data_IF_122328895269
#
_entry.id   IF_122328895269
#
_cell.length_a   1.000
_cell.length_b   1.000
_cell.length_c   1.000
_cell.angle_alpha   90.00
_cell.angle_beta   90.00
_cell.angle_gamma   90.00
#
_symmetry.space_group_name_H-M   'P 1'
#
loop_
_entity.id
_entity.type
_entity.pdbx_description
1 polymer ?
#
# COMPACT_ATOMS: atom_id res chain seq x y z
N UNK A 1 -10.87 -17.72 -8.89
CA UNK A 1 -11.81 -16.56 -9.21
C UNK A 1 -10.90 -15.43 -9.84
N UNK A 2 -11.74 -15.56 -11.54
CA UNK A 2 -10.94 -14.67 -12.13
C UNK A 2 -11.33 -13.37 -11.60
N UNK A 3 -10.31 -12.45 -11.30
CA UNK A 3 -10.64 -10.85 -11.22
C UNK A 3 -11.13 -10.13 -12.09
N UNK A 4 -11.77 -9.31 -11.71
CA UNK A 4 -12.04 -8.25 -12.47
C UNK A 4 -11.24 -7.08 -11.94
N UNK A 5 -10.76 -6.37 -13.52
CA UNK A 5 -9.60 -5.50 -13.34
C UNK A 5 -10.51 -4.41 -12.99
N UNK A 6 -11.59 -4.16 -13.19
CA UNK A 6 -12.68 -2.49 -12.78
C UNK A 6 -12.96 -3.06 -11.59
N UNK A 7 -13.21 -3.80 -10.52
CA UNK A 7 -12.82 -4.16 -9.44
C UNK A 7 -12.01 -3.91 -8.25
N UNK A 8 -10.69 -3.93 -9.26
CA UNK A 8 -9.33 -4.28 -8.64
C UNK A 8 -9.03 -2.41 -8.05
N UNK A 9 -9.89 -1.73 -9.44
CA UNK A 9 -9.09 0.00 -9.15
C UNK A 9 -10.15 0.89 -8.48
N UNK A 10 -11.02 0.43 -8.19
CA UNK A 10 -12.10 1.50 -7.37
C UNK A 10 -11.67 0.74 -6.09
N UNK A 11 -10.93 -0.17 -5.86
CA UNK A 11 -10.80 -0.31 -4.12
C UNK A 11 -9.32 0.51 -3.62
N UNK A 12 -8.46 1.01 -4.64
CA UNK A 12 -7.20 1.60 -4.64
C UNK A 12 -7.72 2.95 -3.78
N UNK A 13 -8.87 3.81 -4.24
CA UNK A 13 -9.14 5.15 -4.08
C UNK A 13 -10.24 5.31 -2.65
N UNK A 14 -10.73 3.81 -2.06
CA UNK A 14 -11.38 3.89 -0.78
C UNK A 14 -10.10 3.24 0.47
N UNK A 15 -8.99 2.40 -0.04
CA UNK A 15 -8.36 1.85 0.88
C UNK A 15 -6.53 2.81 0.52
N UNK A 16 -6.57 3.91 0.01
CA UNK A 16 -5.17 4.57 -0.20
C UNK A 16 -5.11 5.25 0.74
N UNK A 17 -5.54 5.81 1.64
CA UNK A 17 -5.08 6.19 3.00
C UNK A 17 -4.39 4.90 4.04
N UNK A 18 -3.72 4.21 2.54
CA UNK A 18 -2.43 3.49 2.95
C UNK A 18 -0.95 4.59 2.30
N UNK A 19 -1.01 4.94 3.63
CA UNK A 19 0.46 5.94 3.67
C UNK A 19 1.64 5.36 2.89
N UNK A 20 1.32 5.25 1.65
CA UNK A 20 2.70 4.66 0.96
C UNK A 20 3.87 4.95 1.26
N UNK A 21 4.66 4.15 1.90
CA UNK A 21 6.28 4.03 2.04
C UNK A 21 6.53 5.10 0.90
N UNK A 22 6.62 6.01 0.45
CA UNK A 22 7.81 6.72 -0.83
C UNK A 22 8.56 6.50 -0.33
N UNK A 23 9.42 6.22 -0.40
CA UNK A 23 10.78 5.31 -0.58
C UNK A 23 11.56 6.86 -0.79
N UNK A 24 12.17 7.10 0.43
CA UNK A 24 12.98 7.96 0.97
C UNK A 24 14.41 8.08 -0.21
N UNK A 25 13.97 9.47 -1.09
CA UNK A 25 15.06 9.65 -1.66
C UNK A 25 15.82 10.79 -1.05
N UNK A 26 16.86 10.42 -0.40
CA UNK A 26 17.92 11.50 -0.07
C UNK A 26 17.73 12.67 -0.65
N UNK A 27 17.12 13.78 -0.24
CA UNK A 27 17.52 14.96 -0.57
C UNK A 27 17.73 15.95 0.62
N UNK A 28 19.33 16.02 1.08
CA UNK A 28 19.63 17.17 1.85
C UNK A 28 19.25 18.25 2.03
N UNK A 29 17.84 18.48 2.65
CA UNK A 29 18.21 20.12 2.89
C UNK A 29 17.34 19.97 4.64
N UNK A 30 18.09 20.70 5.48
CA UNK A 30 17.76 21.35 6.93
C UNK A 30 16.44 22.03 6.88
N UNK A 31 15.79 20.99 7.67
CA UNK A 31 14.44 22.28 8.41
C UNK A 31 13.98 21.39 9.58
N UNK A 32 14.97 21.41 10.87
CA UNK A 32 14.68 20.68 12.17
C UNK A 32 13.69 21.77 13.32
N UNK A 33 13.04 22.58 12.65
CA UNK A 33 12.29 24.12 12.94
C UNK A 33 10.85 23.75 12.83
N UNK A 34 10.12 23.09 11.64
CA UNK A 34 8.78 22.61 11.31
C UNK A 34 8.33 21.00 11.94
N UNK A 35 9.20 20.64 12.21
CA UNK A 35 8.92 19.48 13.20
C UNK A 35 8.35 19.36 14.64
N UNK A 36 8.32 19.89 15.69
CA UNK A 36 8.66 20.18 16.76
C UNK A 36 7.23 21.32 16.45
N UNK A 37 6.80 22.42 15.82
CA UNK A 37 5.65 23.05 15.44
C UNK A 37 4.39 22.10 14.80
N UNK A 38 4.94 20.93 14.37
CA UNK A 38 3.67 20.13 14.03
C UNK A 38 3.01 19.26 15.31
N UNK A 39 4.50 18.72 15.62
CA UNK A 39 3.96 18.10 16.79
C UNK A 39 2.85 18.44 18.04
N UNK A 40 3.08 19.52 18.04
CA UNK A 40 2.34 20.85 19.05
C UNK A 40 0.89 20.34 18.69
N UNK A 41 0.41 20.64 17.23
CA UNK A 41 -0.80 20.54 16.64
C UNK A 41 -2.17 19.16 16.53
N UNK A 42 -1.17 18.39 16.57
CA UNK A 42 -1.81 16.65 16.42
C UNK A 42 -2.39 16.42 18.07
N UNK A 43 -0.94 16.43 19.07
CA UNK A 43 -1.22 15.99 20.20
C UNK A 43 -0.81 14.27 20.28
N UNK A 44 -0.80 14.20 21.31
CA UNK A 44 -0.14 12.83 21.38
C UNK A 44 -1.14 11.23 20.88
N UNK A 45 -0.53 10.37 20.42
CA UNK A 45 -1.16 9.06 20.07
C UNK A 45 -1.90 8.60 21.30
N UNK A 46 -1.87 8.48 22.54
CA UNK A 46 -2.25 8.28 23.71
C UNK A 46 -3.90 8.95 23.96
N UNK A 47 -4.28 10.57 23.30
CA UNK A 47 -4.92 11.29 23.55
C UNK A 47 -6.27 10.69 22.68
N UNK A 48 -5.94 9.89 22.02
CA UNK A 48 -7.01 8.91 20.70
C UNK A 48 -7.16 7.46 21.24
N UNK A 49 -8.65 7.08 20.94
CA UNK A 49 -9.32 6.06 21.13
C UNK A 49 -9.23 5.53 19.76
N UNK A 50 -8.25 4.73 19.19
CA UNK A 50 -7.93 4.51 18.05
C UNK A 50 -8.25 3.01 18.05
N UNK A 51 -8.35 2.06 19.36
CA UNK A 51 -8.30 0.78 19.44
C UNK A 51 -9.71 0.32 19.21
N UNK A 52 -10.84 1.56 19.68
CA UNK A 52 -12.35 1.30 19.18
C UNK A 52 -12.66 2.01 18.05
N UNK A 53 -11.92 2.45 17.02
CA UNK A 53 -12.08 3.61 16.28
C UNK A 53 -13.12 2.27 15.12
N UNK A 54 -13.88 3.37 14.34
CA UNK A 54 -14.96 2.79 13.15
C UNK A 54 -14.76 3.68 12.49
N UNK A 55 -14.76 2.92 11.11
CA UNK A 55 -14.16 3.92 10.22
C UNK A 55 -16.60 5.04 9.98
N UNK A 56 -17.13 4.74 10.35
CA UNK A 56 -18.17 5.65 10.39
C UNK A 56 -18.58 6.65 11.48
N UNK A 57 -17.41 6.86 12.37
CA UNK A 57 -17.47 7.72 13.53
C UNK A 57 -17.37 9.18 13.09
N UNK A 58 -17.58 10.04 13.51
CA UNK A 58 -17.86 11.38 13.21
C UNK A 58 -18.84 11.71 11.65
N UNK A 59 -19.21 10.47 11.29
CA UNK A 59 -19.92 10.82 9.77
C UNK A 59 -21.47 10.49 10.16
N UNK A 60 -22.52 11.44 9.28
CA UNK A 60 -23.79 11.39 9.01
C UNK A 60 -24.29 10.68 8.50
N UNK A 61 -25.43 10.35 8.07
CA UNK A 61 -26.43 9.24 7.36
C UNK A 61 -26.45 9.51 5.52
N UNK A 62 -25.40 10.53 5.45
CA UNK A 62 -25.29 11.19 4.17
C UNK A 62 -23.81 11.08 3.57
N UNK A 63 -23.48 10.87 4.33
CA UNK A 63 -21.58 10.49 4.17
C UNK A 63 -21.14 12.14 4.59
N UNK A 64 -21.46 12.63 5.62
CA UNK A 64 -21.05 14.21 5.87
C UNK A 64 -20.54 14.48 7.03
N UNK A 65 -19.17 14.80 7.34
CA UNK A 65 -18.57 15.42 8.75
C UNK A 65 -20.02 15.80 9.23
N UNK A 66 -20.58 15.46 10.38
CA UNK A 66 -21.11 15.52 11.84
C UNK A 66 -21.55 16.54 12.02
N UNK A 67 -22.34 17.78 11.91
CA UNK A 67 -22.32 19.17 12.26
C UNK A 67 -21.51 20.00 12.12
N UNK A 68 -21.13 19.64 10.53
CA UNK A 68 -19.89 20.50 10.10
C UNK A 68 -20.75 20.80 8.49
N UNK A 69 -20.81 22.77 8.08
CA UNK A 69 -21.20 22.80 7.12
C UNK A 69 -19.19 23.02 5.96
N UNK A 70 -18.99 21.99 5.12
CA UNK A 70 -17.90 22.74 4.81
C UNK A 70 -17.46 23.75 3.90
N UNK A 71 -18.56 24.40 3.30
CA UNK A 71 -18.51 25.75 2.76
C UNK A 71 -18.50 27.34 4.03
N UNK A 72 -18.28 26.57 5.06
CA UNK A 72 -17.82 27.38 6.60
C UNK A 72 -16.51 27.57 6.54
N UNK A 73 -15.50 26.69 5.76
CA UNK A 73 -13.80 26.49 6.33
C UNK A 73 -13.19 26.35 4.55
N UNK A 74 -14.21 26.13 3.89
CA UNK A 74 -13.20 26.26 2.54
C UNK A 74 -14.02 26.88 1.65
N UNK A 75 -13.21 27.88 0.69
CA UNK A 75 -13.98 28.55 -0.28
C UNK A 75 -13.36 27.86 -1.54
N UNK A 76 -13.51 27.26 -2.09
CA UNK A 76 -13.84 27.01 -3.38
C UNK A 76 -12.99 27.98 -4.85
N UNK A 77 -12.30 27.76 -5.93
CA UNK A 77 -12.41 28.87 -7.03
C UNK A 77 -13.55 28.91 -7.41
N UNK A 78 -13.69 30.11 -8.55
CA UNK A 78 -14.54 30.30 -9.36
C UNK A 78 -15.11 29.29 -10.21
N UNK A 79 -14.04 28.42 -11.05
CA UNK A 79 -14.06 27.82 -11.97
C UNK A 79 -14.12 26.21 -11.43
N UNK A 80 -14.60 25.97 -9.99
CA UNK A 80 -14.29 24.55 -9.46
C UNK A 80 -15.66 23.46 -10.13
N UNK A 81 -16.32 24.34 -10.45
CA UNK A 81 -17.43 23.14 -11.68
C UNK A 81 -17.08 22.95 -13.28
N UNK A 82 -15.73 23.47 -14.01
CA UNK A 82 -15.70 23.64 -15.18
C UNK A 82 -13.57 23.96 -15.19
N UNK A 83 -13.15 22.86 -14.25
CA UNK A 83 -11.81 23.01 -14.24
C UNK A 83 -10.84 22.66 -15.37
N UNK A 84 -9.91 23.79 -15.78
CA UNK A 84 -9.28 23.87 -16.72
C UNK A 84 -7.90 22.66 -16.78
N UNK A 85 -8.08 21.36 -17.23
CA UNK A 85 -6.81 20.91 -17.16
C UNK A 85 -5.81 20.70 -19.01
N UNK A 86 -4.82 20.62 -18.61
CA UNK A 86 -4.16 20.30 -19.50
C UNK A 86 -4.02 18.68 -20.61
N UNK A 87 -4.75 18.75 -22.01
CA UNK A 87 -4.53 17.65 -22.15
C UNK A 87 -3.23 16.42 -21.99
N UNK A 88 -2.35 17.21 -21.85
CA UNK A 88 -1.17 16.64 -21.95
C UNK A 88 -0.39 15.80 -20.33
N UNK A 89 -1.63 16.33 -19.34
CA UNK A 89 -1.56 15.85 -18.34
C UNK A 89 -2.10 14.83 -17.43
N UNK A 90 -2.79 14.45 -18.92
CA UNK A 90 -4.15 13.37 -18.45
C UNK A 90 -4.21 12.64 -19.39
N UNK A 91 -3.24 12.72 -20.55
CA UNK A 91 -3.42 11.65 -21.32
C UNK A 91 -2.22 10.73 -21.19
N UNK A 92 -2.55 9.67 -21.44
CA UNK A 92 -1.54 8.41 -21.19
C UNK A 92 -0.50 7.93 -22.40
N UNK A 93 0.80 8.02 -21.90
CA UNK A 93 1.57 7.66 -23.38
C UNK A 93 1.32 6.50 -23.40
N UNK A 94 1.99 5.87 -24.84
CA UNK A 94 1.99 4.49 -24.75
C UNK A 94 2.76 3.37 -24.04
N UNK A 95 3.77 4.45 -23.19
CA UNK A 95 4.76 3.66 -22.24
C UNK A 95 3.75 3.41 -20.86
N UNK A 96 2.84 4.34 -20.44
CA UNK A 96 2.30 4.18 -19.54
C UNK A 96 1.19 3.00 -19.64
N UNK A 97 0.72 2.29 -20.82
CA UNK A 97 0.02 1.93 -21.15
C UNK A 97 0.54 0.52 -21.42
N UNK A 98 1.71 0.55 -21.52
CA UNK A 98 2.31 -0.62 -21.93
C UNK A 98 2.78 -1.15 -20.40
N UNK A 99 3.43 -0.04 -19.30
CA UNK A 99 3.51 -0.69 -18.34
C UNK A 99 2.28 -0.47 -17.33
N UNK A 100 1.03 -1.12 -17.66
CA UNK A 100 -0.24 -1.22 -17.17
C UNK A 100 -0.08 -2.48 -17.42
N UNK A 101 -0.04 -2.82 -19.14
CA UNK A 101 0.13 -4.34 -19.27
C UNK A 101 0.91 -5.30 -18.83
N UNK A 102 2.13 -4.56 -18.61
CA UNK A 102 2.90 -5.57 -18.20
C UNK A 102 2.88 -5.72 -16.39
N UNK A 103 2.52 -5.37 -16.16
CA UNK A 103 1.48 -4.89 -14.56
C UNK A 103 0.63 -6.20 -14.84
N UNK A 104 -0.27 -6.38 -15.20
CA UNK A 104 -1.33 -7.15 -15.46
C UNK A 104 -0.72 -8.83 -16.09
N UNK A 105 0.67 -8.59 -16.86
CA UNK A 105 1.04 -9.66 -17.16
C UNK A 105 1.96 -10.84 -16.38
N UNK A 106 2.55 -9.70 -15.35
CA UNK A 106 2.80 -10.04 -13.78
C UNK A 106 2.47 -10.61 -12.81
N UNK A 107 1.29 -9.80 -12.69
CA UNK A 107 0.17 -10.39 -11.73
C UNK A 107 -0.35 -11.60 -12.36
N UNK A 108 -0.20 -12.44 -13.43
CA UNK A 108 -1.09 -13.39 -14.23
C UNK A 108 0.90 -14.38 -14.10
N UNK A 109 1.64 -14.40 -13.63
CA UNK A 109 2.93 -14.85 -14.07
C UNK A 109 2.65 -16.70 -13.86
N UNK A 110 3.12 -16.88 -13.85
CA UNK A 110 3.73 -18.96 -13.27
C UNK A 110 5.18 -18.71 -13.23
N UNK A 111 5.06 -19.85 -11.75
CA UNK A 111 6.53 -19.76 -11.56
C UNK A 111 7.20 -21.32 -12.16
N UNK A 112 8.50 -20.83 -12.65
CA UNK A 112 8.93 -22.31 -13.68
C UNK A 112 10.33 -22.55 -12.97
N UNK A 113 10.10 -23.71 -12.40
CA UNK A 113 11.41 -24.41 -11.99
C UNK A 113 12.36 -24.47 -13.17
N UNK A 114 13.92 -24.16 -12.24
CA UNK A 114 14.97 -24.43 -13.91
C UNK A 114 15.85 -24.95 -13.37
N UNK A 115 16.87 -25.98 -13.69
CA UNK A 115 17.36 -27.12 -13.10
C UNK A 115 18.74 -26.84 -13.63
N UNK A 116 18.88 -26.50 -14.65
CA UNK A 116 20.38 -26.71 -15.82
C UNK A 116 21.48 -26.19 -15.78
N UNK A 117 21.38 -24.79 -14.94
CA UNK A 117 22.20 -23.60 -14.93
C UNK A 117 22.52 -23.95 -13.12
N UNK A 118 23.51 -23.10 -12.99
CA UNK A 118 23.74 -22.58 -11.19
C UNK A 118 23.17 -21.21 -11.21
N UNK A 119 22.82 -21.35 -9.66
CA UNK A 119 22.32 -20.10 -9.37
C UNK A 119 23.50 -18.88 -9.16
N UNK A 120 23.26 -17.79 -9.11
CA UNK A 120 23.44 -16.80 -9.52
C UNK A 120 22.38 -15.63 -8.62
N UNK A 121 23.24 -14.38 -8.14
CA UNK A 121 22.92 -13.32 -7.56
C UNK A 121 21.46 -12.43 -8.84
N UNK A 122 20.40 -12.81 -7.71
CA UNK A 122 19.04 -11.65 -8.17
C UNK A 122 18.41 -13.09 -8.78
N UNK A 123 18.40 -14.59 -8.61
CA UNK A 123 17.96 -15.43 -8.62
C UNK A 123 16.90 -15.48 -7.26
N UNK A 124 15.88 -15.91 -7.99
CA UNK A 124 15.23 -16.43 -6.57
C UNK A 124 14.96 -18.13 -6.53
N UNK A 125 15.51 -18.77 -5.53
CA UNK A 125 15.92 -20.34 -5.54
C UNK A 125 15.10 -20.66 -4.59
N UNK A 126 14.67 -22.46 -4.83
CA UNK A 126 13.63 -23.18 -3.75
C UNK A 126 15.11 -23.67 -3.18
N UNK A 127 15.08 -23.90 -1.44
CA UNK A 127 16.05 -24.38 -0.55
C UNK A 127 15.12 -24.82 0.19
N UNK A 128 16.34 -25.93 0.80
CA UNK A 128 15.56 -26.75 2.25
C UNK A 128 17.21 -26.51 3.23
N UNK A 129 16.85 -26.05 4.27
CA UNK A 129 18.10 -25.80 4.90
C UNK A 129 18.27 -26.11 6.30
N UNK A 130 18.67 -26.60 6.93
CA UNK A 130 19.11 -27.21 8.37
C UNK A 130 19.99 -26.94 8.91
N UNK A 131 19.99 -25.50 10.28
CA UNK A 131 21.02 -24.81 10.92
C UNK A 131 21.60 -25.78 12.43
N UNK A 132 22.60 -25.58 12.76
CA UNK A 132 23.32 -25.64 13.91
C UNK A 132 23.79 -24.82 14.50
N UNK A 133 24.22 -24.34 15.91
CA UNK A 133 24.90 -24.05 16.31
C UNK A 133 25.74 -24.78 17.44
N UNK A 134 27.20 -25.31 16.90
CA UNK A 134 27.77 -25.49 18.11
C UNK A 134 27.66 -27.06 18.17
N UNK A 135 27.45 -27.64 16.66
CA UNK A 135 26.35 -29.22 16.76
C UNK A 135 24.57 -29.10 17.29
N UNK A 136 24.36 -27.91 17.63
CA UNK A 136 22.92 -28.41 18.39
C UNK A 136 21.77 -27.41 17.16
N UNK A 137 20.83 -28.52 17.03
CA UNK A 137 19.86 -27.71 16.38
C UNK A 137 19.06 -26.41 16.87
N UNK A 138 18.29 -25.72 16.38
CA UNK A 138 17.89 -24.63 16.76
C UNK A 138 16.66 -24.54 16.45
N UNK A 139 15.68 -23.88 17.14
CA UNK A 139 14.15 -23.41 16.43
C UNK A 139 14.57 -22.38 15.90
N UNK A 140 13.61 -22.65 14.61
CA UNK A 140 13.77 -21.34 13.15
C UNK A 140 15.14 -21.89 12.52
N UNK A 141 15.97 -22.78 12.73
CA UNK A 141 17.13 -23.30 11.84
C UNK A 141 16.45 -24.03 10.97
N UNK A 142 15.40 -24.69 10.87
CA UNK A 142 15.11 -25.80 9.73
C UNK A 142 14.24 -24.71 8.92
N UNK A 143 14.18 -25.17 7.72
CA UNK A 143 12.80 -25.09 6.81
C UNK A 143 13.20 -26.36 5.34
N UNK A 144 12.23 -26.51 4.98
CA UNK A 144 11.58 -26.98 3.61
C UNK A 144 11.14 -26.19 2.53
N UNK A 145 11.45 -26.48 1.03
CA UNK A 145 10.87 -25.33 0.29
C UNK A 145 11.01 -24.39 0.61
N UNK A 146 11.77 -22.79 0.79
CA UNK A 146 11.94 -21.64 1.39
C UNK A 146 12.32 -21.34 -0.19
N UNK A 147 11.21 -20.68 -0.71
CA UNK A 147 11.56 -19.71 -1.79
C UNK A 147 12.75 -18.41 -1.31
N UNK A 148 13.68 -18.15 -1.66
CA UNK A 148 14.84 -17.06 -1.59
C UNK A 148 15.15 -16.16 -2.58
N UNK A 149 15.27 -15.08 -2.43
CA UNK A 149 16.11 -14.40 -3.68
C UNK A 149 17.64 -13.67 -2.89
N UNK A 150 18.31 -14.51 -4.06
CA UNK A 150 19.43 -14.19 -3.75
C UNK A 150 20.33 -12.37 -3.77
N UNK A 151 20.64 -12.25 -2.56
CA UNK A 151 20.96 -10.83 -2.69
C UNK A 151 19.96 -9.99 -1.95
N UNK A 152 18.38 -10.59 -1.98
CA UNK A 152 18.09 -9.86 -1.11
C UNK A 152 18.29 -9.22 0.24
N UNK A 153 19.15 -10.30 0.95
CA UNK A 153 19.43 -9.72 2.37
C UNK A 153 18.54 -9.88 3.16
N UNK A 154 17.90 -11.06 2.86
CA UNK A 154 16.87 -11.92 3.99
C UNK A 154 17.30 -12.64 4.83
N UNK A 155 18.39 -13.62 4.58
CA UNK A 155 18.75 -13.80 5.46
C UNK A 155 20.12 -13.17 6.19
N UNK A 156 21.46 -13.90 7.24
CA UNK A 156 22.06 -13.46 7.68
C UNK A 156 23.21 -13.16 7.08
N UNK A 157 23.88 -12.21 7.04
CA UNK A 157 25.60 -11.94 6.13
C UNK A 157 26.25 -12.69 5.68
N UNK A 158 26.33 -12.89 4.28
CA UNK A 158 26.93 -14.12 4.03
C UNK A 158 26.20 -15.34 3.89
N UNK A 159 24.73 -15.60 3.86
CA UNK A 159 24.18 -17.37 4.09
C UNK A 159 24.22 -16.94 2.17
N UNK A 160 23.57 -15.40 1.55
CA UNK A 160 22.97 -15.83 -0.04
C UNK A 160 24.40 -16.28 -0.35
N UNK A 161 25.28 -15.22 -0.59
CA UNK A 161 26.45 -14.93 -1.55
C UNK A 161 26.70 -16.59 -1.33
N UNK A 162 26.96 -17.25 -0.68
CA UNK A 162 27.73 -19.03 -0.34
C UNK A 162 26.53 -20.09 -1.01
N UNK A 163 25.47 -19.23 -1.80
CA UNK A 163 24.55 -20.15 -2.47
C UNK A 163 24.83 -19.61 -4.02
N UNK A 164 25.33 -18.73 -4.25
CA UNK A 164 25.55 -18.62 -5.59
C UNK A 164 26.60 -19.07 -6.02
N UNK A 165 26.95 -19.84 -7.58
CA UNK A 165 27.28 -20.94 -7.77
C UNK A 165 27.08 -22.68 -7.93
N UNK A 166 26.44 -22.49 -6.85
CA UNK A 166 25.44 -24.19 -6.20
C UNK A 166 24.70 -24.48 -7.89
N UNK A 167 24.27 -25.53 -8.05
CA UNK A 167 23.29 -26.22 -9.34
C UNK A 167 22.52 -26.89 -8.40
N UNK A 168 21.22 -27.02 -8.69
CA UNK A 168 19.60 -27.02 -8.29
C UNK A 168 20.39 -28.99 -8.18
N UNK A 169 19.99 -29.60 -6.86
CA UNK A 169 20.35 -30.98 -6.28
C UNK A 169 21.19 -31.13 -5.77
N UNK A 170 22.64 -29.97 -5.58
CA UNK A 170 23.49 -29.93 -4.86
C UNK A 170 23.02 -30.11 -3.46
N UNK A 171 23.42 -30.73 -2.36
CA UNK A 171 23.30 -30.48 -0.58
C UNK A 171 25.19 -29.71 -0.38
N UNK A 172 25.46 -28.41 0.38
CA UNK A 172 26.61 -28.51 0.64
C UNK A 172 25.99 -27.35 1.77
N UNK A 173 27.43 -27.19 2.70
CA UNK A 173 26.95 -26.33 4.11
C UNK A 173 27.65 -24.74 4.10
N UNK A 174 26.36 -24.02 4.46
CA UNK A 174 26.54 -22.66 4.67
C UNK A 174 26.62 -22.43 5.93
N UNK A 175 28.15 -21.46 6.30
CA UNK A 175 29.05 -20.94 7.94
C UNK A 175 28.60 -19.27 7.47
N UNK A 176 28.06 -18.97 8.61
CA UNK A 176 27.35 -17.67 8.76
C UNK A 176 27.68 -17.43 10.39
N UNK A 177 27.59 -16.39 10.21
CA UNK A 177 28.03 -15.30 11.68
C UNK A 177 27.00 -14.73 12.59
N UNK A 178 26.02 -15.15 13.17
CA UNK A 178 24.90 -14.33 13.72
C UNK A 178 25.61 -13.05 14.40
N UNK A 179 24.74 -11.83 14.02
CA UNK A 179 25.15 -10.63 14.51
C UNK A 179 25.46 -10.47 15.81
N UNK A 180 25.93 -9.31 16.77
CA UNK A 180 25.58 -9.33 18.23
C UNK A 180 24.35 -9.05 18.57
N UNK A 181 23.57 -8.92 19.54
CA UNK A 181 22.39 -9.08 19.76
C UNK A 181 21.45 -9.42 18.95
N UNK A 182 21.42 -10.48 18.09
CA UNK A 182 20.54 -11.37 17.87
C UNK A 182 20.10 -12.17 18.93
N UNK A 183 18.84 -12.14 18.66
CA UNK A 183 17.62 -12.45 19.59
C UNK A 183 17.91 -14.37 20.02
N UNK A 184 18.23 -14.70 21.20
CA UNK A 184 18.29 -15.92 21.43
C UNK A 184 17.03 -17.13 20.66
N UNK A 185 17.50 -18.26 21.27
CA UNK A 185 16.12 -19.61 20.92
C UNK A 185 16.46 -20.49 21.39
N UNK A 186 15.89 -21.61 21.36
CA UNK A 186 15.98 -22.94 21.71
C UNK A 186 16.31 -23.96 21.27
N UNK A 187 16.66 -25.05 21.95
CA UNK A 187 16.53 -26.64 20.94
C UNK A 187 15.62 -27.30 20.87
N UNK A 188 15.98 -28.35 20.54
CA UNK A 188 14.71 -29.58 20.25
C UNK A 188 13.94 -30.05 21.40
N UNK A 189 14.48 -29.62 22.74
CA UNK A 189 14.25 -30.33 23.79
C UNK A 189 13.52 -28.64 25.00
N UNK A 190 13.69 -27.61 24.45
CA UNK A 190 13.20 -26.19 24.91
C UNK A 190 14.16 -25.56 26.13
N UNK A 191 15.15 -25.78 25.45
CA UNK A 191 16.52 -25.35 26.46
C UNK A 191 16.82 -23.78 25.93
N UNK A 192 17.22 -22.57 26.06
CA UNK A 192 17.58 -21.59 25.82
C UNK A 192 18.56 -21.82 25.08
N UNK A 193 18.98 -21.95 23.76
CA UNK A 193 20.34 -21.35 23.10
C UNK A 193 21.03 -20.08 22.50
N UNK A 194 21.45 -19.62 23.36
CA UNK A 194 22.43 -18.03 22.17
C UNK A 194 22.65 -18.24 21.36
N UNK A 195 22.34 -17.46 20.25
CA UNK A 195 22.81 -17.09 18.91
C UNK A 195 23.42 -16.21 18.90
N UNK A 196 23.37 -14.93 19.75
CA UNK A 196 24.43 -13.95 19.38
C UNK A 196 26.12 -14.13 19.17
N UNK A 197 26.34 -13.64 18.20
CA UNK A 197 27.77 -13.51 18.19
C UNK A 197 28.17 -14.99 17.45
N UNK A 198 27.04 -16.20 17.95
CA UNK A 198 27.99 -17.36 17.40
C UNK A 198 27.79 -17.84 15.57
N UNK A 199 28.82 -19.02 15.26
CA UNK A 199 28.78 -19.08 14.15
C UNK A 199 28.17 -20.36 14.05
N UNK A 200 26.83 -20.60 13.35
CA UNK A 200 26.16 -21.35 12.31
C UNK A 200 26.52 -22.10 11.31
N UNK A 201 26.56 -23.27 10.96
CA UNK A 201 26.42 -24.02 9.70
C UNK A 201 24.88 -24.53 9.33
N UNK A 202 24.38 -24.05 8.44
CA UNK A 202 23.37 -24.74 7.59
C UNK A 202 23.79 -25.81 6.39
N UNK A 203 23.32 -27.10 6.75
CA UNK A 203 23.26 -27.98 5.34
C UNK A 203 21.89 -27.08 4.95
N UNK A 204 22.52 -26.94 3.93
CA UNK A 204 21.17 -26.44 2.46
C UNK A 204 21.34 -27.57 1.56
N UNK A 205 19.98 -27.51 0.59
CA UNK A 205 19.85 -28.10 -0.70
C UNK A 205 19.23 -27.28 -1.28
N UNK A 206 19.70 -27.39 -2.24
CA UNK A 206 19.41 -26.31 -3.60
C UNK A 206 18.27 -27.42 -4.11
N UNK A 207 17.16 -27.06 -4.42
CA UNK A 207 15.96 -27.77 -5.55
C UNK A 207 15.93 -27.25 -6.57
N UNK A 208 15.53 -26.08 -6.91
CA UNK A 208 15.25 -25.50 -8.38
C UNK A 208 15.91 -23.76 -7.98
N UNK A 209 15.93 -23.20 -9.34
CA UNK A 209 16.01 -21.79 -9.42
C UNK A 209 14.54 -21.49 -9.74
N UNK A 210 14.15 -20.37 -9.43
CA UNK A 210 12.26 -20.06 -9.80
C UNK A 210 12.20 -19.32 -10.21
N UNK A 211 11.92 -19.43 -12.07
CA UNK A 211 12.34 -18.41 -12.84
C UNK A 211 10.63 -17.96 -13.23
N UNK A 212 10.29 -16.72 -13.34
CA UNK A 212 9.32 -15.77 -13.11
C UNK A 212 8.84 -15.95 -14.81
N UNK A 213 7.64 -16.49 -15.47
CA UNK A 213 7.32 -17.31 -16.66
C UNK A 213 5.73 -15.58 -16.70
N UNK A 214 5.86 -14.51 -17.84
CA UNK A 214 4.46 -13.96 -18.16
C UNK A 214 3.89 -14.98 -19.32
N UNK A 215 3.19 -14.54 -19.19
CA UNK A 215 2.35 -15.23 -19.75
C UNK A 215 2.17 -14.99 -21.74
N UNK A 216 1.99 -15.05 -22.99
CA UNK A 216 2.29 -14.34 -24.12
C UNK A 216 0.94 -13.24 -24.01
N UNK A 217 1.23 -12.24 -24.26
CA UNK A 217 0.07 -11.57 -24.69
C UNK A 217 -0.93 -11.69 -26.23
N UNK A 218 -1.82 -12.78 -26.04
CA UNK A 218 -2.43 -12.87 -27.16
C UNK A 218 -3.95 -12.55 -27.03
N UNK A 219 -4.83 -12.33 -27.64
CA UNK A 219 -6.24 -12.45 -28.08
C UNK A 219 -7.21 -13.46 -27.11
N UNK A 220 -6.37 -14.98 -27.27
CA UNK A 220 -6.62 -15.77 -26.57
C UNK A 220 -6.40 -15.61 -25.10
N UNK A 221 -5.33 -15.46 -24.27
CA UNK A 221 -5.06 -14.58 -23.64
C UNK A 221 -6.23 -13.71 -22.55
N UNK A 222 -6.08 -12.49 -23.53
CA UNK A 222 -7.01 -11.40 -23.02
C UNK A 222 -8.16 -12.12 -22.46
N UNK A 223 -9.10 -12.79 -23.60
CA UNK A 223 -10.10 -13.68 -23.80
C UNK A 223 -10.32 -14.52 -22.56
N UNK A 224 -10.07 -15.32 -22.32
CA UNK A 224 -9.24 -16.38 -20.93
C UNK A 224 -9.47 -15.77 -19.49
N UNK A 225 -9.07 -14.05 -19.69
CA UNK A 225 -8.84 -13.70 -18.05
C UNK A 225 -10.17 -12.89 -18.02
N UNK A 226 -10.69 -11.75 -19.18
CA UNK A 226 -10.99 -10.93 -18.58
C UNK A 226 -12.36 -10.76 -19.73
N UNK A 227 -12.48 -11.76 -20.62
CA UNK A 227 -13.78 -11.84 -21.46
C UNK A 227 -14.94 -11.67 -20.82
N UNK A 228 -14.72 -12.74 -19.78
CA UNK A 228 -16.23 -12.96 -18.87
C UNK A 228 -16.60 -11.74 -18.49
N UNK A 229 -15.34 -11.33 -17.10
CA UNK A 229 -15.31 -9.79 -16.16
C UNK A 229 -15.60 -8.86 -16.42
N UNK A 230 -15.30 -8.27 -17.76
CA UNK A 230 -14.37 -7.08 -18.43
C UNK A 230 -15.12 -6.85 -19.80
N UNK A 231 -15.74 -7.95 -20.41
CA UNK A 231 -15.92 -8.14 -21.74
C UNK A 231 -14.97 -7.73 -22.93
N UNK A 232 -13.66 -8.12 -22.31
CA UNK A 232 -12.07 -7.88 -23.44
C UNK A 232 -12.12 -9.01 -24.10
N UNK A 233 -12.36 -9.13 -25.45
CA UNK A 233 -11.75 -10.18 -26.26
C UNK A 233 -10.41 -10.18 -27.20
N UNK A 234 -9.90 -9.03 -26.78
CA UNK A 234 -8.41 -8.61 -28.06
C UNK A 234 -7.55 -8.07 -27.33
N UNK A 235 -5.80 -7.89 -27.81
CA UNK A 235 -5.23 -7.05 -27.35
C UNK A 235 -5.31 -5.85 -26.86
N UNK A 236 -5.98 -5.24 -28.67
CA UNK A 236 -6.39 -3.97 -28.82
C UNK A 236 -7.57 -3.48 -27.82
N UNK A 237 -8.35 -4.40 -27.19
CA UNK A 237 -9.74 -3.86 -26.38
C UNK A 237 -8.95 -3.88 -25.19
N UNK A 238 -8.27 -4.69 -24.60
CA UNK A 238 -7.31 -4.32 -23.66
C UNK A 238 -6.29 -3.31 -23.11
N UNK A 239 -5.96 -2.87 -24.83
CA UNK A 239 -5.07 -1.36 -24.23
C UNK A 239 -6.01 -0.47 -24.47
N UNK A 240 -7.30 -0.37 -25.05
CA UNK A 240 -8.03 0.73 -25.48
C UNK A 240 -8.46 0.78 -23.97
N UNK A 241 -8.71 -0.50 -23.10
CA UNK A 241 -9.45 -0.19 -21.75
C UNK A 241 -8.27 0.08 -20.45
N UNK A 242 -7.12 -0.05 -21.05
CA UNK A 242 -6.34 0.57 -20.01
C UNK A 242 -6.19 2.27 -20.52
N UNK A 243 -5.58 2.39 -21.20
CA UNK A 243 -5.37 3.54 -22.12
C UNK A 243 -6.73 4.51 -20.92
N UNK A 244 -7.78 4.14 -21.43
CA UNK A 244 -9.12 4.69 -20.58
C UNK A 244 -9.26 4.61 -19.02
N UNK A 245 -8.71 4.08 -18.37
CA UNK A 245 -8.62 3.37 -16.75
C UNK A 245 -7.79 4.61 -16.51
N UNK A 246 -6.46 4.67 -16.98
CA UNK A 246 -5.06 5.89 -17.16
C UNK A 246 -5.85 7.06 -17.29
N UNK A 247 -6.31 6.95 -18.14
CA UNK A 247 -6.96 8.74 -18.64
C UNK A 247 -7.34 9.03 -17.81
N UNK A 248 -8.71 8.04 -17.27
CA UNK A 248 -9.83 8.74 -16.04
C UNK A 248 -9.25 8.51 -15.03
N UNK A 249 -8.04 8.18 -14.42
CA UNK A 249 -7.10 8.35 -13.11
C UNK A 249 -6.70 9.72 -13.14
N UNK A 250 -5.75 9.78 -13.81
CA UNK A 250 -5.22 11.07 -14.68
C UNK A 250 -5.99 12.31 -14.28
N UNK A 251 -7.59 12.00 -14.80
CA UNK A 251 -7.99 13.83 -15.51
C UNK A 251 -8.89 13.79 -13.61
N UNK A 252 -8.85 12.67 -12.22
CA UNK A 252 -9.32 12.55 -11.30
C UNK A 252 -8.29 12.97 -10.53
N UNK A 253 -6.79 12.38 -10.73
CA UNK A 253 -5.92 13.55 -10.17
C UNK A 253 -5.84 14.60 -10.22
N UNK A 254 -5.87 15.12 -11.68
CA UNK A 254 -6.11 16.29 -11.84
C UNK A 254 -6.65 17.38 -11.41
N UNK A 255 -8.35 17.49 -11.28
CA UNK A 255 -9.19 18.08 -10.87
C UNK A 255 -9.06 18.13 -9.29
N UNK A 256 -8.67 16.74 -8.44
CA UNK A 256 -8.35 17.30 -7.49
C UNK A 256 -7.21 17.68 -7.15
N UNK A 257 -6.24 18.01 -7.26
CA UNK A 257 -4.45 18.53 -7.21
C UNK A 257 -4.99 20.10 -7.64
N UNK A 258 -5.96 20.76 -8.68
CA UNK A 258 -6.20 21.43 -9.29
C UNK A 258 -7.19 22.38 -7.87
N UNK A 259 -8.14 21.56 -7.22
CA UNK A 259 -8.57 22.10 -6.14
C UNK A 259 -8.22 22.32 -5.08
N UNK A 260 -7.18 21.63 -4.31
CA UNK A 260 -6.72 21.63 -3.39
C UNK A 260 -5.79 22.76 -3.21
N UNK A 261 -4.89 22.88 -4.84
CA UNK A 261 -3.78 24.22 -4.94
C UNK A 261 -4.30 25.57 -5.23
N UNK A 262 -5.85 25.19 -5.06
CA UNK A 262 -6.41 26.96 -5.75
C UNK A 262 -8.09 27.24 -4.86
N UNK A 263 -8.54 25.83 -4.15
CA UNK A 263 -8.91 25.96 -3.09
C UNK A 263 -8.43 27.35 -1.55
N UNK A 264 -9.17 27.77 -0.94
CA UNK A 264 -8.85 28.49 0.52
C UNK A 264 -9.03 27.57 1.66
N UNK A 265 -8.76 27.53 2.34
CA UNK A 265 -8.55 26.63 3.61
C UNK A 265 -8.66 27.57 4.50
N UNK A 266 -9.63 27.72 5.57
CA UNK A 266 -9.69 28.17 7.22
C UNK A 266 -8.99 27.18 8.02
N UNK A 267 -8.95 27.00 9.08
CA UNK A 267 -8.95 25.90 10.12
C UNK A 267 -9.79 25.06 10.01
N UNK A 268 -9.16 23.68 9.73
CA UNK A 268 -9.96 22.78 9.79
C UNK A 268 -10.21 22.30 10.73
N UNK A 269 -11.56 21.44 10.82
CA UNK A 269 -12.09 21.60 12.47
C UNK A 269 -11.79 20.14 12.64
N UNK A 270 -11.26 20.33 14.35
CA UNK A 270 -10.37 19.47 14.94
C UNK A 270 -11.21 17.92 14.92
N UNK A 271 -12.55 18.02 14.95
CA UNK A 271 -13.08 16.58 14.45
C UNK A 271 -12.50 15.85 13.34
N UNK A 272 -12.23 16.45 12.08
CA UNK A 272 -11.85 15.96 11.15
C UNK A 272 -10.29 15.87 10.93
N UNK A 273 -9.50 16.26 11.71
CA UNK A 273 -8.13 16.25 12.09
C UNK A 273 -7.66 14.85 12.76
N UNK A 274 -8.88 14.93 14.13
CA UNK A 274 -8.74 13.88 14.69
C UNK A 274 -9.41 12.44 14.37
N UNK A 275 -10.31 12.51 13.41
CA UNK A 275 -10.21 11.33 12.78
C UNK A 275 -9.55 10.65 11.49
N UNK A 276 -9.23 11.65 11.03
CA UNK A 276 -7.39 10.89 10.15
C UNK A 276 -6.65 10.78 11.02
N UNK A 277 -6.16 11.51 12.47
CA UNK A 277 -5.08 10.72 13.17
C UNK A 277 -5.46 9.24 13.75
N UNK A 278 -6.94 9.09 14.56
CA UNK A 278 -7.27 8.32 14.77
C UNK A 278 -7.04 6.73 13.80
N UNK A 279 -7.73 7.05 12.45
CA UNK A 279 -7.72 6.30 11.35
C UNK A 279 -6.55 5.45 11.22
N UNK A 280 -4.83 6.78 11.14
CA UNK A 280 -4.01 6.51 11.07
C UNK A 280 -3.47 5.40 11.98
N UNK A 281 -3.76 5.62 13.09
CA UNK A 281 -2.85 5.20 14.67
C UNK A 281 -4.01 3.54 14.79
N UNK A 282 -5.11 3.63 14.01
CA UNK A 282 -5.55 2.59 14.29
C UNK A 282 -4.97 1.54 13.04
N UNK A 283 -4.82 2.27 11.89
CA UNK A 283 -4.19 1.02 10.85
C UNK A 283 -2.86 0.57 11.04
N UNK A 284 -2.28 0.90 11.52
CA UNK A 284 -0.98 0.96 12.63
C UNK A 284 -0.88 0.07 13.89
N UNK A 285 -1.94 0.13 14.60
CA UNK A 285 -2.26 -0.59 15.82
C UNK A 285 -2.76 -1.81 15.40
N UNK A 286 -3.32 -2.14 14.37
CA UNK A 286 -4.06 -3.90 13.92
C UNK A 286 -2.84 -4.46 13.19
N UNK A 287 -1.79 -3.81 12.43
CA UNK A 287 -0.59 -4.27 11.79
C UNK A 287 0.26 -4.48 12.77
N UNK A 288 0.15 -3.71 14.02
CA UNK A 288 1.48 -4.19 15.13
C UNK A 288 0.68 -5.70 15.80
N UNK A 289 -0.57 -5.69 15.86
CA UNK A 289 -1.47 -7.06 16.15
C UNK A 289 -1.69 -8.08 15.53
N UNK A 290 -1.11 -7.91 13.84
CA UNK A 290 -1.32 -8.96 13.28
C UNK A 290 0.21 -9.73 13.46
N UNK A 291 1.17 -8.09 13.69
CA UNK A 291 2.78 -9.27 14.12
C UNK A 291 2.81 -9.64 15.27
N UNK A 292 2.09 -9.46 16.03
CA UNK A 292 2.41 -9.81 17.34
C UNK A 292 3.19 -8.25 18.64
N UNK A 293 2.70 -7.32 18.02
CA UNK A 293 3.97 -6.11 18.86
C UNK A 293 2.54 -5.25 19.45
N UNK A 294 2.90 -4.41 20.57
CA UNK A 294 2.02 -3.13 20.74
C UNK A 294 2.61 -2.59 19.57
N UNK A 295 1.83 -1.18 19.43
CA UNK A 295 2.07 -0.19 18.58
C UNK A 295 3.70 0.89 18.58
N UNK A 296 4.22 0.66 19.81
CA UNK A 296 5.30 1.80 19.67
C UNK A 296 6.53 0.90 19.52
N UNK A 297 6.12 -0.81 19.78
CA UNK A 297 6.95 -1.79 18.92
C UNK A 297 7.33 -2.05 17.68
N UNK A 298 6.42 -1.74 16.94
CA UNK A 298 5.88 -2.12 15.71
C UNK A 298 6.62 -0.51 14.90
N UNK A 299 6.14 0.43 15.50
CA UNK A 299 6.60 1.11 14.69
C UNK A 299 7.91 1.88 14.76
N UNK A 300 8.29 1.27 16.14
CA UNK A 300 9.73 1.60 16.29
C UNK A 300 11.44 0.37 15.37
N UNK A 301 10.49 -1.43 15.46
CA UNK A 301 11.30 -1.99 14.56
C UNK A 301 10.93 -2.07 13.21
N UNK A 302 9.80 -1.37 12.69
CA UNK A 302 9.26 -2.07 11.20
C UNK A 302 9.29 -0.54 10.57
N UNK A 303 9.66 0.29 11.38
CA UNK A 303 8.90 1.75 10.11
C UNK A 303 9.72 2.88 10.73
N UNK A 304 11.23 2.64 11.96
CA UNK A 304 12.50 3.10 12.21
C UNK A 304 12.09 4.52 12.78
N UNK A 305 10.74 4.74 13.42
CA UNK A 305 10.22 5.99 14.27
C UNK A 305 10.68 5.58 15.94
N UNK A 306 11.10 6.74 16.44
CA UNK A 306 11.30 6.07 17.89
C UNK A 306 9.67 5.96 19.13
N UNK A 307 8.86 6.11 18.48
CA UNK A 307 7.48 6.60 19.28
C UNK A 307 6.12 6.59 18.26
N UNK A 308 5.27 5.98 18.68
CA UNK A 308 3.80 6.67 17.96
C UNK A 308 3.89 8.28 17.56
N UNK A 309 4.20 8.69 18.76
CA UNK A 309 4.09 10.30 18.76
C UNK A 309 5.33 10.78 17.83
N UNK A 310 6.26 9.94 17.76
CA UNK A 310 7.47 10.35 16.64
C UNK A 310 6.82 10.23 15.01
N UNK A 311 6.35 8.99 15.09
CA UNK A 311 5.44 9.05 13.91
C UNK A 311 4.59 9.86 13.57
N UNK A 312 3.16 10.23 14.17
CA UNK A 312 2.46 11.06 13.89
C UNK A 312 2.88 12.59 14.15
N UNK A 313 4.00 12.95 14.14
CA UNK A 313 4.89 14.05 13.90
C UNK A 313 5.39 14.16 12.71
N UNK A 314 6.34 12.92 12.25
CA UNK A 314 6.79 12.78 10.69
C UNK A 314 5.54 12.86 9.40
N UNK A 315 4.29 12.30 10.22
CA UNK A 315 3.10 12.33 8.97
C UNK A 315 2.31 13.56 9.66
N UNK A 316 2.32 14.39 10.35
CA UNK A 316 1.63 15.76 10.09
C UNK A 316 0.99 16.70 8.71
N UNK A 317 2.34 16.72 8.52
CA UNK A 317 1.43 17.62 6.65
C UNK A 317 0.64 17.32 6.02
N UNK A 318 0.94 14.93 6.26
CA UNK A 318 0.17 14.40 5.15
C UNK A 318 -1.58 14.55 5.56
N UNK A 319 -1.34 14.35 6.78
CA UNK A 319 -2.74 14.11 7.73
C UNK A 319 -3.18 15.14 7.63
N UNK A 320 -3.09 16.31 7.31
CA UNK A 320 -3.24 17.65 7.54
C UNK A 320 -4.09 17.90 6.23
N UNK A 321 -2.99 17.78 5.12
CA UNK A 321 -3.53 17.05 3.51
C UNK A 321 -4.83 16.88 3.46
N UNK A 322 -5.08 15.18 4.11
CA UNK A 322 -6.11 14.38 4.09
C UNK A 322 -7.16 14.79 4.72
N UNK A 323 -7.18 15.90 5.93
CA UNK A 323 -8.18 16.11 6.73
C UNK A 323 -8.75 17.56 5.60
N UNK A 324 -7.57 17.82 5.02
CA UNK A 324 -8.17 19.29 3.98
C UNK A 324 -9.05 18.43 2.42
N UNK A 325 -9.00 17.35 2.19
CA UNK A 325 -8.95 16.72 1.06
C UNK A 325 -10.73 16.08 1.52
N UNK A 326 -10.62 15.85 2.69
CA UNK A 326 -12.00 15.11 3.12
C UNK A 326 -13.36 15.77 3.37
N UNK A 327 -12.89 17.33 3.85
CA UNK A 327 -13.45 18.52 3.68
C UNK A 327 -14.10 19.22 2.67
N UNK A 328 -12.96 18.96 1.71
CA UNK A 328 -12.61 19.46 0.13
C UNK A 328 -13.98 18.68 -0.59
N UNK A 329 -14.20 17.43 -0.45
CA UNK A 329 -14.83 16.34 -1.28
C UNK A 329 -16.99 16.91 -0.87
N UNK A 330 -16.87 17.58 0.30
CA UNK A 330 -17.56 17.73 1.47
C UNK A 330 -18.11 19.39 0.73
N UNK A 331 -17.09 20.19 0.89
CA UNK A 331 -17.58 21.75 0.52
C UNK A 331 -18.09 21.26 -1.19
N UNK A 332 -17.43 20.40 -1.90
CA UNK A 332 -18.10 20.44 -3.42
C UNK A 332 -19.51 19.69 -3.37
N UNK A 333 -19.49 18.71 -2.83
CA UNK A 333 -20.81 18.31 -2.65
C UNK A 333 -22.09 19.30 -2.35
N UNK A 334 -21.81 19.85 -1.32
CA UNK A 334 -22.36 21.22 -0.73
C UNK A 334 -22.95 22.65 -1.98
N UNK A 335 -21.20 22.48 -2.45
CA UNK A 335 -21.45 23.66 -3.69
C UNK A 335 -22.35 23.57 -5.01
N UNK A 336 -22.24 22.12 -4.85
CA UNK A 336 -23.36 21.78 -6.46
C UNK A 336 -24.71 20.47 -6.26
N UNK A 337 -25.10 20.84 -4.62
CA UNK A 337 -26.28 19.65 -4.05
C UNK A 337 -26.24 18.37 -4.61
N UNK A 338 -24.92 18.13 -4.50
CA UNK A 338 -24.65 16.59 -4.92
C UNK A 338 -24.77 15.46 -3.55
N UNK A 339 -25.60 14.76 -4.19
CA UNK A 339 -25.88 13.34 -3.20
C UNK A 339 -25.40 12.08 -4.29
N UNK A 340 -24.98 11.31 -3.16
CA UNK A 340 -25.24 9.71 -4.52
C UNK A 340 -26.29 8.80 -4.44
N UNK A 341 -26.88 8.46 -5.77
CA UNK A 341 -28.15 7.34 -5.47
C UNK A 341 -27.88 6.04 -4.84
N UNK A 342 -29.25 5.63 -4.49
CA UNK A 342 -28.89 4.29 -3.46
C UNK A 342 -27.90 3.34 -4.23
N UNK A 343 -28.21 3.42 -5.63
CA UNK A 343 -27.61 2.02 -6.14
C UNK A 343 -25.86 2.42 -6.50
N UNK A 344 -25.75 3.61 -5.87
CA UNK A 344 -24.03 3.96 -6.26
C UNK A 344 -23.85 3.71 -4.61
N UNK A 345 -24.60 4.02 -3.56
CA UNK A 345 -24.75 3.49 -1.94
C UNK A 345 -24.31 2.01 -2.24
N UNK A 346 -25.23 0.85 -2.66
CA UNK A 346 -25.29 -0.03 -3.33
C UNK A 346 -23.76 -1.45 -3.57
N UNK A 347 -23.27 -0.61 -4.19
CA UNK A 347 -21.56 -0.83 -4.83
C UNK A 347 -21.35 -1.20 -3.89
N UNK A 348 -21.17 -0.70 -2.36
CA UNK A 348 -20.18 -0.88 -1.27
C UNK A 348 -21.02 -1.34 -0.31
N UNK A 349 -22.08 -2.00 -0.31
CA UNK A 349 -23.19 -3.01 0.39
C UNK A 349 -22.03 -4.12 1.06
N UNK A 350 -21.41 -4.55 0.29
CA UNK A 350 -20.38 -5.87 0.69
C UNK A 350 -19.40 -5.16 1.72
N UNK A 351 -19.45 -4.09 1.54
CA UNK A 351 -18.13 -3.59 2.26
C UNK A 351 -18.69 -2.95 4.16
N UNK A 352 -20.39 -2.66 3.89
CA UNK A 352 -20.47 -2.23 5.47
C UNK A 352 -20.37 -2.43 6.43
N UNK A 353 -20.04 -4.11 6.87
CA UNK A 353 -20.00 -5.13 7.71
C UNK A 353 -18.84 -4.72 8.34
N UNK A 354 -17.71 -3.98 7.37
CA UNK A 354 -16.45 -3.34 8.11
C UNK A 354 -16.05 -2.28 8.32
N UNK A 355 -16.97 -1.54 7.59
CA UNK A 355 -16.67 0.16 7.68
C UNK A 355 -17.30 0.55 8.25
N UNK A 356 -18.86 0.24 8.04
CA UNK A 356 -20.17 0.81 9.07
C UNK A 356 -20.96 1.69 7.40
N UNK A 357 -22.35 1.95 7.44
CA UNK A 357 -22.89 2.21 6.30
C UNK A 357 -22.86 3.96 6.21
N UNK A 358 -22.89 4.50 7.15
CA UNK A 358 -22.04 6.06 6.69
C UNK A 358 -20.62 6.34 5.85
N UNK A 359 -19.72 5.38 6.34
CA UNK A 359 -18.28 5.50 5.46
C UNK A 359 -18.94 4.98 4.02
N UNK A 360 -19.35 4.03 3.78
CA UNK A 360 -19.90 3.64 2.54
C UNK A 360 -20.47 4.54 1.68
N UNK A 361 -21.41 5.29 2.28
CA UNK A 361 -22.35 6.29 1.99
C UNK A 361 -21.32 7.69 1.64
N UNK A 362 -20.44 7.94 2.34
CA UNK A 362 -19.22 8.79 2.23
C UNK A 362 -18.14 8.47 0.88
N UNK A 363 -18.17 7.20 0.75
CA UNK A 363 -17.36 6.77 -0.05
C UNK A 363 -17.87 7.13 -1.73
N UNK A 364 -19.45 6.61 -1.41
CA UNK A 364 -20.36 6.96 -2.58
C UNK A 364 -20.45 8.37 -3.51
N UNK A 365 -20.31 9.09 -1.72
CA UNK A 365 -20.41 10.63 -2.23
C UNK A 365 -19.12 11.26 -3.09
N UNK A 366 -18.17 10.84 -2.33
CA UNK A 366 -16.24 11.17 -2.82
C UNK A 366 -16.84 11.02 -4.80
N UNK A 367 -17.26 9.28 -4.58
CA UNK A 367 -17.35 9.00 -6.14
C UNK A 367 -18.06 10.00 -7.26
N UNK A 368 -19.31 10.51 -6.93
CA UNK A 368 -20.60 11.09 -7.35
C UNK A 368 -20.02 13.22 -7.62
N UNK A 369 -19.03 12.88 -6.60
CA UNK A 369 -17.90 14.34 -6.32
C UNK A 369 -17.28 14.65 -7.66
N UNK A 370 -16.51 13.00 -7.93
CA UNK A 370 -15.25 13.15 -8.66
C UNK A 370 -15.89 12.92 -10.22
N UNK A 371 -17.22 12.14 -10.49
CA UNK A 371 -17.51 12.14 -11.80
C UNK A 371 -18.45 13.59 -12.00
N UNK A 372 -18.71 14.26 -11.22
CA UNK A 372 -19.07 15.84 -11.53
C UNK A 372 -18.19 16.45 -11.71
N UNK A 373 -17.07 16.51 -11.11
CA UNK A 373 -16.15 17.30 -11.33
C UNK A 373 -15.27 17.04 -12.76
N UNK A 374 -15.40 15.69 -13.10
CA UNK A 374 -14.74 15.41 -14.38
C UNK A 374 -14.97 15.67 -15.55
N UNK A 375 -16.62 15.29 -15.38
CA UNK A 375 -17.61 15.84 -16.10
C UNK A 375 -17.74 17.01 -16.87
N UNK A 376 -17.34 18.18 -15.69
CA UNK A 376 -17.02 19.66 -15.59
C UNK A 376 -16.16 20.13 -16.45
N UNK A 377 -14.98 18.99 -16.45
CA UNK A 377 -13.53 19.34 -16.77
C UNK A 377 -13.19 20.59 -18.20
N UNK A 378 -12.33 21.05 -18.36
CA UNK A 378 -12.35 21.78 -19.34
C UNK A 378 -11.33 21.24 -20.50
N UNK A 379 -11.10 20.25 -20.67
CA UNK A 379 -9.55 19.38 -21.33
C UNK A 379 -9.52 20.49 -22.55
N UNK A 380 -7.87 21.11 -22.38
CA UNK A 380 -7.99 21.52 -23.37
C UNK A 380 -6.35 21.02 -23.87
#
# INVERSE_FOLDING_TARGET
MKRSITKALCLVCAGALALGAAGCSKSDSSSSASSEAASSVLGSAADYDYQNFTYSDGLDENGYWEGIRALDYVTLPEDYASIPVQRADVEPTSEDVQAQIDSLLSQNSTTQDVTDRAAANGDTVNIDYAGTVDGVAFTGGTYTGYSLTLGSGSFIDGFEDQIVGHKPGETFDVTVTFPDGYRDSTDADGNALVLSGKQAVFSVTLNSIEEEVLPELTDAWVDENYGTSDDLHSVEALRAFCQQQLYTSNLNTAVMDYLMDNATFREVPKTVTDYQVTQCLNYYDKMAQYYGYDLDTFVQSMLGYDSADAMLAAMADSIESYAKEALLYQAVAEAMDLAPTQEQIDTYSAYTEAYGANYCTMIALMDTVTDALTTGAQVK
#
